data_IF_187075202169
#
_entry.id   IF_187075202169
#
_cell.length_a   1.000
_cell.length_b   1.000
_cell.length_c   1.000
_cell.angle_alpha   90.00
_cell.angle_beta   90.00
_cell.angle_gamma   90.00
#
_symmetry.space_group_name_H-M   'P 1'
#
loop_
_entity.id
_entity.type
_entity.pdbx_description
1 polymer ?
#
# COMPACT_ATOMS: atom_id res chain seq x y z
N UNK A 1 -7.36 65.66 -1.08
CA UNK A 1 -7.25 64.58 -2.81
C UNK A 1 -6.76 63.81 -2.26
N UNK A 2 -7.40 62.70 -1.67
CA UNK A 2 -6.85 61.16 -1.21
C UNK A 2 -6.18 60.22 -2.37
N UNK A 3 -5.22 59.67 -1.70
CA UNK A 3 -4.25 58.62 -3.31
C UNK A 3 -5.38 57.09 -3.16
N UNK A 4 -5.47 56.59 -4.25
CA UNK A 4 -6.22 55.24 -4.21
C UNK A 4 -5.37 54.32 -4.39
N UNK A 5 -5.96 53.21 -3.50
CA UNK A 5 -4.96 51.46 -3.41
C UNK A 5 -5.54 50.61 -4.28
N UNK A 6 -3.89 50.19 -4.71
CA UNK A 6 -4.61 48.57 -5.85
C UNK A 6 -5.42 48.04 -5.98
N UNK A 7 -6.48 47.78 -7.08
CA UNK A 7 -7.40 46.91 -7.14
C UNK A 7 -7.00 45.38 -7.26
N UNK A 8 -7.98 44.50 -6.19
CA UNK A 8 -7.52 43.14 -6.14
C UNK A 8 -8.04 42.46 -7.44
N UNK A 9 -6.98 41.85 -8.44
CA UNK A 9 -7.58 41.45 -9.94
C UNK A 9 -7.58 39.85 -9.07
N UNK A 10 -9.50 39.79 -9.95
CA UNK A 10 -10.44 38.55 -9.21
C UNK A 10 -10.18 37.98 -11.17
N UNK A 11 -9.46 36.84 -11.08
CA UNK A 11 -9.45 35.66 -12.14
C UNK A 11 -10.85 34.78 -11.91
N UNK A 12 -11.95 35.34 -12.42
CA UNK A 12 -12.87 34.68 -13.35
C UNK A 12 -12.33 34.20 -14.51
N UNK A 13 -12.77 33.36 -15.20
CA UNK A 13 -14.02 31.79 -14.90
C UNK A 13 -13.35 30.70 -15.83
N UNK A 14 -13.63 29.35 -15.99
CA UNK A 14 -13.91 28.39 -16.59
C UNK A 14 -13.94 27.27 -15.83
N UNK A 15 -14.74 27.06 -14.49
CA UNK A 15 -14.86 26.24 -13.59
C UNK A 15 -16.08 25.29 -14.06
N UNK A 16 -16.49 25.15 -14.97
CA UNK A 16 -17.88 24.06 -15.42
C UNK A 16 -17.31 22.31 -15.40
N UNK A 17 -16.24 21.92 -15.80
CA UNK A 17 -16.29 20.69 -16.12
C UNK A 17 -15.12 19.80 -15.05
N UNK A 18 -14.15 20.95 -14.78
CA UNK A 18 -13.29 20.56 -14.16
C UNK A 18 -13.64 20.17 -12.24
N UNK A 19 -14.77 21.17 -11.95
CA UNK A 19 -15.65 21.02 -10.88
C UNK A 19 -15.93 19.86 -10.87
N UNK A 20 -16.62 18.93 -11.35
CA UNK A 20 -17.52 17.92 -11.51
C UNK A 20 -16.06 16.66 -10.93
N UNK A 21 -15.35 16.38 -11.40
CA UNK A 21 -14.11 16.00 -10.78
C UNK A 21 -13.60 16.08 -9.43
N UNK A 22 -13.57 17.46 -9.45
CA UNK A 22 -12.73 17.69 -8.34
C UNK A 22 -13.98 17.71 -6.87
N UNK A 23 -15.24 17.79 -7.37
CA UNK A 23 -16.52 17.27 -6.57
C UNK A 23 -16.47 15.80 -5.63
N UNK A 24 -16.21 14.83 -6.62
CA UNK A 24 -16.15 13.81 -6.53
C UNK A 24 -14.79 13.44 -6.02
N UNK A 25 -13.87 13.85 -6.26
CA UNK A 25 -12.70 13.42 -4.90
C UNK A 25 -12.83 14.23 -4.09
N UNK A 26 -13.44 15.37 -3.29
CA UNK A 26 -13.59 16.13 -2.32
C UNK A 26 -14.80 15.30 -1.31
N UNK A 27 -15.68 14.52 -2.19
CA UNK A 27 -16.89 13.50 -1.62
C UNK A 27 -15.49 12.41 -1.13
N UNK A 28 -14.59 12.31 -1.48
CA UNK A 28 -13.96 11.28 -1.16
C UNK A 28 -12.86 11.42 0.80
N UNK A 29 -12.86 12.61 0.33
CA UNK A 29 -11.67 13.22 1.91
C UNK A 29 -13.03 12.84 3.09
N UNK A 30 -14.10 12.82 2.54
CA UNK A 30 -15.39 12.72 4.05
C UNK A 30 -15.83 11.29 4.06
N UNK A 31 -15.36 10.56 3.60
CA UNK A 31 -15.93 9.11 3.57
C UNK A 31 -15.29 8.29 5.12
N UNK A 32 -16.09 7.66 5.33
CA UNK A 32 -15.30 7.04 7.31
C UNK A 32 -14.71 5.59 6.29
N UNK A 33 -13.76 5.87 7.46
CA UNK A 33 -13.10 4.58 7.32
C UNK A 33 -11.64 4.32 6.16
N UNK A 34 -11.57 5.86 5.31
CA UNK A 34 -10.55 5.35 4.39
C UNK A 34 -9.63 6.68 4.84
N UNK A 35 -8.09 6.62 5.15
CA UNK A 35 -7.66 7.76 5.07
C UNK A 35 -6.92 8.23 3.68
N UNK A 36 -7.37 9.44 3.68
CA UNK A 36 -6.93 10.15 2.37
C UNK A 36 -6.07 11.31 2.30
N UNK A 37 -5.06 11.70 1.21
CA UNK A 37 -4.14 12.51 1.73
C UNK A 37 -3.61 13.11 -0.33
N UNK A 38 -3.49 14.41 0.14
CA UNK A 38 -2.82 14.95 -1.49
C UNK A 38 -1.62 15.32 -1.25
N UNK A 39 -0.96 15.29 -2.55
CA UNK A 39 0.77 15.22 -2.44
C UNK A 39 0.75 16.43 -3.63
N UNK A 40 1.53 16.50 -3.74
CA UNK A 40 2.18 17.95 -4.50
C UNK A 40 3.15 16.93 -5.37
N UNK A 41 3.72 17.21 -6.48
CA UNK A 41 4.46 17.02 -7.75
C UNK A 41 5.51 16.14 -6.79
N UNK A 42 6.25 16.72 -5.55
CA UNK A 42 7.52 16.47 -5.42
C UNK A 42 7.08 15.14 -3.89
N UNK A 43 5.92 15.15 -3.99
CA UNK A 43 5.37 13.95 -2.83
C UNK A 43 5.20 14.00 -1.66
N UNK A 44 5.26 15.07 -1.38
CA UNK A 44 5.00 16.24 0.03
C UNK A 44 3.42 15.83 0.35
N UNK A 45 3.30 16.05 1.49
CA UNK A 45 1.66 16.03 1.76
C UNK A 45 1.36 17.18 1.67
N UNK A 46 0.66 17.89 1.19
CA UNK A 46 -0.28 19.32 1.17
C UNK A 46 -1.15 19.18 1.91
N UNK A 47 -2.00 17.90 1.97
CA UNK A 47 -3.48 17.95 2.48
C UNK A 47 -3.65 16.79 3.24
N UNK A 48 -4.78 16.33 3.83
CA UNK A 48 -5.34 15.01 4.08
C UNK A 48 -6.64 15.31 5.26
N UNK A 49 -7.31 13.76 5.36
CA UNK A 49 -8.59 14.32 6.08
C UNK A 49 -8.17 13.71 7.75
N UNK A 50 -9.17 13.75 8.16
CA UNK A 50 -9.33 13.78 9.77
C UNK A 50 -8.77 12.47 9.97
N UNK A 51 -8.86 10.99 9.57
CA UNK A 51 -8.86 9.68 9.66
C UNK A 51 -7.01 9.43 9.24
N UNK A 52 -6.78 10.04 8.14
CA UNK A 52 -4.84 10.17 7.80
C UNK A 52 -4.43 11.03 8.78
N UNK A 53 -5.17 11.89 9.48
CA UNK A 53 -4.33 12.54 11.01
C UNK A 53 -4.29 11.91 11.93
N UNK A 54 -5.79 11.44 12.26
CA UNK A 54 -5.76 10.32 13.33
C UNK A 54 -4.69 8.97 13.22
N UNK A 55 -4.51 8.29 12.54
CA UNK A 55 -3.75 7.74 11.95
C UNK A 55 -1.84 7.87 11.87
N UNK A 56 -1.95 9.18 11.57
CA UNK A 56 -0.18 9.50 11.03
C UNK A 56 0.66 10.60 11.89
N UNK A 57 0.03 11.39 12.63
CA UNK A 57 0.74 11.80 13.50
C UNK A 57 0.01 12.85 14.70
N UNK A 58 -1.64 12.69 14.23
CA UNK A 58 -2.58 13.38 15.56
C UNK A 58 -2.98 14.71 15.18
N UNK A 59 -1.69 15.71 14.11
CA UNK A 59 -2.53 16.92 13.62
C UNK A 59 -1.63 17.33 12.37
N UNK A 60 -2.70 18.21 11.25
CA UNK A 60 -1.94 18.30 10.10
C UNK A 60 -0.67 19.24 10.06
N UNK A 61 0.05 19.81 11.23
CA UNK A 61 1.10 20.42 11.53
C UNK A 61 2.44 19.55 11.08
N UNK A 62 2.11 18.18 12.12
CA UNK A 62 2.92 17.02 12.24
C UNK A 62 2.76 16.22 10.92
N UNK A 63 2.38 16.25 10.03
CA UNK A 63 2.05 15.70 8.72
C UNK A 63 1.99 16.32 7.44
N UNK A 64 1.78 18.06 7.22
CA UNK A 64 2.16 18.03 5.83
C UNK A 64 3.13 18.91 5.79
N UNK A 65 4.03 18.88 4.80
CA UNK A 65 5.09 19.21 4.16
C UNK A 65 5.89 17.94 4.19
N UNK A 66 5.97 16.93 4.62
CA UNK A 66 6.51 15.78 5.06
C UNK A 66 6.53 14.87 3.79
N UNK A 67 7.41 14.27 3.59
CA UNK A 67 7.48 12.81 2.20
C UNK A 67 6.27 12.58 3.04
N UNK A 68 5.81 11.68 2.01
CA UNK A 68 4.87 10.43 2.22
C UNK A 68 4.93 9.10 2.36
N UNK A 69 5.96 9.45 1.57
CA UNK A 69 7.22 8.06 1.40
C UNK A 69 7.76 7.69 2.97
N UNK A 70 8.01 8.47 3.89
CA UNK A 70 8.40 8.02 4.82
C UNK A 70 7.51 7.69 6.28
N UNK A 71 6.56 7.69 5.52
CA UNK A 71 5.17 7.34 6.63
C UNK A 71 4.66 5.57 6.51
N UNK A 72 5.53 5.15 5.66
CA UNK A 72 5.74 3.71 4.66
C UNK A 72 6.97 3.24 5.50
N UNK A 73 6.63 2.21 5.50
CA UNK A 73 7.85 1.10 6.33
C UNK A 73 9.45 1.57 5.45
N UNK A 74 10.62 1.28 6.20
CA UNK A 74 12.12 1.29 5.31
C UNK A 74 12.17 0.91 4.02
N UNK A 75 11.76 -0.52 4.08
CA UNK A 75 11.86 -1.41 2.96
C UNK A 75 10.96 -1.15 1.44
N UNK A 76 10.02 -0.03 1.84
CA UNK A 76 8.65 0.18 1.06
C UNK A 76 9.03 1.63 0.44
N UNK A 77 10.15 2.31 1.11
CA UNK A 77 10.00 3.86 0.56
C UNK A 77 10.81 4.12 -0.78
N UNK A 78 11.51 3.17 -1.16
CA UNK A 78 12.20 3.48 -2.78
C UNK A 78 11.26 3.01 -3.74
N UNK A 79 10.60 1.67 -3.60
CA UNK A 79 9.64 1.26 -4.91
C UNK A 79 8.45 2.14 -4.34
N UNK A 80 7.76 2.87 -3.42
CA UNK A 80 6.53 3.61 -3.51
C UNK A 80 7.26 4.64 -4.04
N UNK A 81 8.06 5.22 -3.66
CA UNK A 81 9.01 6.61 -4.58
C UNK A 81 8.56 6.66 -5.90
N UNK A 82 9.23 5.17 -6.02
CA UNK A 82 9.40 4.86 -7.39
C UNK A 82 7.79 5.02 -8.45
N UNK A 83 7.09 4.34 -7.76
CA UNK A 83 5.69 4.84 -8.33
C UNK A 83 5.15 5.66 -8.27
N UNK A 84 5.46 6.77 -6.92
CA UNK A 84 4.59 7.74 -7.44
C UNK A 84 5.41 8.80 -8.46
N UNK A 85 6.49 8.44 -8.77
CA UNK A 85 7.38 9.40 -9.55
C UNK A 85 6.82 9.09 -10.88
N UNK A 86 6.66 7.66 -11.31
CA UNK A 86 5.44 7.00 -12.61
C UNK A 86 4.74 7.47 -12.75
N UNK A 87 3.72 8.40 -11.85
CA UNK A 87 2.12 8.89 -11.80
C UNK A 87 2.77 10.64 -12.54
N UNK A 88 3.76 11.16 -11.64
CA UNK A 88 4.39 12.57 -12.03
C UNK A 88 4.42 12.67 -13.19
N UNK A 89 5.53 11.65 -13.73
CA UNK A 89 5.49 11.92 -14.97
C UNK A 89 5.45 11.23 -16.12
N UNK A 90 3.84 10.80 -15.67
CA UNK A 90 2.63 10.79 -16.95
C UNK A 90 2.87 9.31 -17.23
N UNK A 91 4.08 8.25 -16.93
CA UNK A 91 4.41 7.22 -17.50
C UNK A 91 3.05 6.15 -16.89
N UNK A 92 2.13 6.36 -16.18
CA UNK A 92 1.26 5.57 -15.54
C UNK A 92 -0.02 6.79 -14.83
N UNK A 93 -1.23 5.94 -15.44
CA UNK A 93 -2.30 6.35 -15.18
C UNK A 93 -3.01 6.68 -13.86
N UNK A 94 -2.89 5.34 -12.73
CA UNK A 94 -2.99 5.09 -11.66
C UNK A 94 -2.41 4.00 -11.09
N UNK A 95 -1.91 3.76 -9.56
CA UNK A 95 -1.83 2.09 -9.48
C UNK A 95 -2.45 1.68 -7.70
N UNK A 96 -2.43 0.73 -7.71
CA UNK A 96 -3.31 -0.20 -6.18
C UNK A 96 -1.76 -1.11 -5.71
N UNK A 97 -1.51 -0.82 -4.50
CA UNK A 97 -0.47 -1.86 -3.64
C UNK A 97 -1.05 -2.12 -2.78
N UNK A 98 -0.67 -3.15 -1.60
CA UNK A 98 -0.27 -3.10 -0.44
C UNK A 98 0.89 -2.59 0.13
N UNK A 99 0.31 -1.67 1.40
CA UNK A 99 1.36 -1.07 2.05
C UNK A 99 1.47 -1.45 3.50
N UNK A 100 2.29 -1.75 4.30
CA UNK A 100 2.37 -1.25 5.51
C UNK A 100 3.04 -0.21 6.00
N UNK A 101 2.16 0.24 6.92
CA UNK A 101 2.24 1.84 7.80
C UNK A 101 1.99 1.60 8.77
N UNK A 102 3.06 2.50 9.42
CA UNK A 102 2.71 3.07 10.61
C UNK A 102 1.66 4.09 11.39
N UNK A 103 1.54 3.60 12.19
CA UNK A 103 0.53 4.43 13.12
C UNK A 103 0.93 5.27 13.62
N UNK A 104 0.70 6.54 14.82
CA UNK A 104 1.43 7.64 15.07
C UNK A 104 1.37 7.13 16.39
N UNK A 105 0.66 6.18 16.69
CA UNK A 105 0.47 5.88 18.23
C UNK A 105 1.01 3.93 18.38
N UNK A 106 1.01 3.49 17.40
CA UNK A 106 0.55 2.07 16.81
C UNK A 106 1.47 1.08 16.50
N UNK A 107 1.15 -0.33 16.61
CA UNK A 107 1.47 -1.86 15.61
C UNK A 107 1.21 -1.33 14.31
N UNK A 108 2.57 -1.72 13.21
CA UNK A 108 2.04 -1.63 11.68
C UNK A 108 1.43 -2.00 11.75
N UNK A 109 0.15 -1.51 10.60
CA UNK A 109 -0.53 -2.21 9.75
C UNK A 109 -1.11 -1.89 8.56
N UNK A 110 -0.94 -3.22 7.95
CA UNK A 110 -1.22 -3.44 6.41
C UNK A 110 -2.94 -2.52 5.58
N UNK A 111 -2.64 -1.61 4.96
CA UNK A 111 -3.75 -1.12 4.07
C UNK A 111 -3.25 -1.01 2.47
N UNK A 112 -4.52 -0.88 1.48
CA UNK A 112 -4.59 -0.87 0.43
C UNK A 112 -4.74 0.37 -0.38
N UNK A 113 -3.44 0.58 -0.34
CA UNK A 113 -3.22 1.78 -0.88
C UNK A 113 -3.69 2.17 -2.33
N UNK A 114 -4.53 3.10 -3.03
CA UNK A 114 -4.40 3.45 -4.55
C UNK A 114 -3.91 4.74 -4.77
N UNK A 115 -2.79 5.11 -5.57
CA UNK A 115 -2.52 6.22 -6.00
C UNK A 115 -3.65 6.36 -7.49
N UNK A 116 -3.37 7.93 -7.54
CA UNK A 116 -4.42 8.54 -8.58
C UNK A 116 -3.35 9.98 -8.87
N UNK A 117 -3.19 10.32 -10.20
CA UNK A 117 -2.63 12.02 -10.36
C UNK A 117 -3.78 12.64 -10.95
N UNK A 118 -3.82 13.76 -10.28
CA UNK A 118 -4.75 14.80 -10.82
C UNK A 118 -4.14 15.76 -11.56
N UNK A 119 -4.72 16.20 -12.76
CA UNK A 119 -3.97 17.25 -14.00
C UNK A 119 -5.04 18.33 -13.67
N UNK A 120 -3.85 19.31 -13.74
CA UNK A 120 -3.62 20.71 -13.73
C UNK A 120 -4.42 20.77 -15.18
N UNK A 121 -4.75 22.27 -15.46
CA UNK A 121 -5.70 22.40 -16.91
C UNK A 121 -4.40 22.41 -17.94
N UNK A 122 -2.93 22.65 -17.48
CA UNK A 122 -1.64 22.30 -18.69
C UNK A 122 -1.15 20.75 -18.91
N UNK A 123 -2.02 20.05 -18.93
CA UNK A 123 -1.76 18.28 -18.61
C UNK A 123 -1.05 17.87 -18.32
N UNK A 124 -0.22 18.70 -17.13
CA UNK A 124 0.64 18.35 -16.06
C UNK A 124 -0.01 18.01 -15.05
N UNK A 125 0.59 16.78 -14.38
CA UNK A 125 0.44 16.68 -12.76
C UNK A 125 0.46 17.26 -11.85
N UNK A 126 -0.88 18.43 -11.44
CA UNK A 126 -0.71 18.92 -10.19
C UNK A 126 -0.70 18.48 -9.22
N UNK A 127 -0.97 17.34 -8.76
CA UNK A 127 -1.32 17.03 -7.06
C UNK A 127 -1.31 15.42 -7.84
N UNK A 128 -0.93 14.40 -6.45
CA UNK A 128 -1.23 13.10 -6.28
C UNK A 128 -2.29 13.18 -5.40
N UNK A 129 -3.59 12.14 -5.42
CA UNK A 129 -4.49 11.76 -4.53
C UNK A 129 -3.90 10.52 -4.09
N UNK A 130 -3.89 10.35 -2.69
CA UNK A 130 -3.36 9.21 -2.49
C UNK A 130 -5.17 8.66 -0.94
N UNK A 131 -5.53 7.30 -1.40
CA UNK A 131 -6.40 6.59 -0.74
C UNK A 131 -5.90 5.51 0.10
N UNK A 132 -5.78 4.96 1.20
CA UNK A 132 -5.29 4.13 1.61
C UNK A 132 -7.02 4.06 2.62
N UNK A 133 -7.42 2.38 2.61
CA UNK A 133 -8.33 1.92 3.09
C UNK A 133 -7.80 0.63 3.64
N UNK A 134 -8.08 0.93 5.28
CA UNK A 134 -7.84 -0.61 6.35
C UNK A 134 -8.63 -1.56 5.75
N UNK A 135 -7.58 -2.77 5.54
CA UNK A 135 -8.67 -3.99 5.60
C UNK A 135 -9.16 -4.93 6.99
N UNK A 136 -9.25 -3.90 7.75
CA UNK A 136 -9.95 -3.93 8.85
C UNK A 136 -11.55 -3.44 8.99
N UNK A 137 -11.98 -2.80 7.60
CA UNK A 137 -13.43 -2.35 7.91
C UNK A 137 -14.21 -2.33 6.80
N UNK A 138 -14.11 -3.07 5.67
CA UNK A 138 -15.03 -3.41 4.66
C UNK A 138 -15.19 -4.83 3.97
N UNK A 139 -16.16 -5.42 4.26
CA UNK A 139 -15.87 -7.08 3.19
C UNK A 139 -16.87 -6.54 1.93
N UNK A 140 -16.04 -6.74 0.66
CA UNK A 140 -16.44 -6.98 -0.75
C UNK A 140 -16.46 -5.51 -1.29
N UNK A 141 -15.37 -5.44 -2.36
CA UNK A 141 -15.41 -5.92 -3.72
C UNK A 141 -14.68 -5.97 -4.51
N UNK A 142 -14.03 -7.14 -5.13
CA UNK A 142 -13.59 -7.14 -6.24
C UNK A 142 -11.91 -7.03 -6.16
N UNK A 143 -11.30 -7.51 -5.20
CA UNK A 143 -9.81 -8.39 -5.22
C UNK A 143 -9.68 -9.27 -4.54
N UNK A 144 -9.70 -10.67 -5.40
CA UNK A 144 -9.85 -11.85 -4.19
C UNK A 144 -8.94 -12.07 -3.91
N UNK A 145 -8.58 -12.29 -2.74
CA UNK A 145 -8.21 -13.27 -1.46
C UNK A 145 -9.20 -12.79 -0.28
N UNK A 146 -10.44 -13.57 -0.24
CA UNK A 146 -10.73 -13.76 1.62
C UNK A 146 -9.98 -13.97 2.08
N UNK A 147 -9.65 -14.00 3.75
CA UNK A 147 -8.87 -14.53 4.72
C UNK A 147 -9.30 -16.30 4.72
N UNK A 148 -9.46 -16.79 4.03
CA UNK A 148 -8.90 -18.28 4.04
C UNK A 148 -8.16 -18.51 4.19
N UNK A 149 -8.13 -19.41 5.02
CA UNK A 149 -6.96 -20.82 5.73
C UNK A 149 -6.72 -21.15 4.22
N UNK A 150 -5.40 -20.88 3.38
CA UNK A 150 -5.08 -21.47 2.36
C UNK A 150 -4.08 -22.69 2.79
N UNK A 151 -3.24 -22.61 3.74
CA UNK A 151 -1.88 -23.62 3.81
C UNK A 151 -2.66 -24.24 4.79
N UNK A 152 -1.86 -25.82 5.13
CA UNK A 152 -1.54 -26.01 5.96
C UNK A 152 -0.75 -25.90 7.06
N UNK A 153 -0.92 -26.15 8.44
CA UNK A 153 0.88 -26.03 9.14
C UNK A 153 2.05 -26.66 9.01
N UNK A 154 1.76 -27.97 7.85
CA UNK A 154 2.61 -28.29 7.33
C UNK A 154 3.14 -27.38 6.17
N UNK A 155 2.98 -26.43 5.08
CA UNK A 155 2.86 -25.89 4.06
C UNK A 155 3.44 -24.45 4.57
N UNK A 156 2.66 -23.89 6.34
CA UNK A 156 3.55 -22.88 5.99
C UNK A 156 4.50 -22.84 6.97
N UNK A 157 4.80 -23.86 7.97
CA UNK A 157 6.78 -24.28 8.51
C UNK A 157 7.39 -24.86 7.26
N UNK A 158 7.00 -25.19 5.93
CA UNK A 158 7.74 -25.13 4.94
C UNK A 158 8.21 -23.64 4.26
N UNK A 159 6.99 -23.28 4.05
CA UNK A 159 7.23 -22.09 3.78
C UNK A 159 8.11 -20.88 3.96
N UNK A 160 8.19 -21.05 5.23
CA UNK A 160 9.02 -20.16 6.17
C UNK A 160 10.10 -20.59 6.50
N UNK A 161 10.72 -21.70 6.18
CA UNK A 161 11.90 -22.40 6.11
C UNK A 161 12.37 -22.30 4.91
N UNK A 162 11.80 -22.27 3.63
CA UNK A 162 12.13 -21.94 2.09
C UNK A 162 12.93 -20.33 2.43
N UNK A 163 11.84 -19.43 2.82
CA UNK A 163 12.13 -18.05 3.16
C UNK A 163 12.92 -17.55 3.96
N UNK A 164 13.84 -18.40 4.92
CA UNK A 164 14.68 -18.55 5.78
C UNK A 164 16.22 -18.96 5.51
N UNK A 165 15.60 -19.09 3.86
CA UNK A 165 16.82 -19.80 3.08
C UNK A 165 17.23 -21.71 3.82
N UNK A 166 16.42 -22.35 4.12
CA UNK A 166 16.74 -23.76 4.60
C UNK A 166 16.83 -24.38 3.49
N UNK A 167 17.98 -25.17 2.94
CA UNK A 167 17.74 -26.15 2.16
C UNK A 167 16.59 -27.35 2.21
N UNK A 168 16.23 -28.01 1.50
CA UNK A 168 15.41 -29.29 1.61
C UNK A 168 15.56 -30.39 2.99
N UNK A 169 17.06 -30.53 2.74
CA UNK A 169 17.52 -32.20 3.40
C UNK A 169 17.26 -31.18 4.93
N UNK A 170 17.87 -30.48 5.53
CA UNK A 170 17.63 -29.90 6.83
C UNK A 170 16.29 -29.50 7.45
N UNK A 171 15.58 -29.19 6.20
CA UNK A 171 13.77 -28.90 6.45
C UNK A 171 13.19 -29.92 7.07
N UNK A 172 13.87 -31.18 5.81
CA UNK A 172 12.88 -32.66 6.28
C UNK A 172 13.43 -32.76 7.56
N UNK A 173 14.30 -33.09 8.30
CA UNK A 173 14.67 -33.03 9.51
C UNK A 173 14.05 -32.07 10.36
N UNK A 174 13.72 -31.09 10.20
CA UNK A 174 12.79 -30.61 11.37
C UNK A 174 11.53 -30.79 11.41
N UNK A 175 11.25 -30.53 10.47
CA UNK A 175 9.37 -30.99 10.13
C UNK A 175 9.41 -32.64 10.18
N UNK A 176 10.17 -33.28 10.28
CA UNK A 176 9.67 -34.83 10.19
C UNK A 176 9.44 -35.48 9.11
N UNK A 177 10.19 -34.84 7.99
CA UNK A 177 9.17 -35.35 6.80
C UNK A 177 10.45 -35.96 6.08
N UNK A 178 10.15 -36.45 5.19
CA UNK A 178 10.72 -36.92 4.14
C UNK A 178 11.40 -36.42 2.84
N UNK A 179 12.80 -36.03 2.53
CA UNK A 179 13.11 -35.23 1.38
C UNK A 179 12.00 -35.38 0.25
N UNK A 180 11.67 -36.21 -0.41
CA UNK A 180 10.31 -36.47 -1.04
C UNK A 180 9.22 -36.01 -0.57
N UNK A 181 9.21 -35.83 0.46
CA UNK A 181 8.03 -34.94 1.58
C UNK A 181 7.68 -33.69 1.33
N UNK A 182 8.83 -33.20 1.60
CA UNK A 182 9.00 -31.82 1.83
C UNK A 182 8.90 -31.46 0.30
N UNK A 183 9.39 -31.78 -1.08
CA UNK A 183 9.36 -31.42 -1.91
C UNK A 183 7.87 -31.86 -2.90
N UNK A 184 6.62 -32.76 -2.25
CA UNK A 184 5.95 -32.76 -2.48
C UNK A 184 5.08 -31.48 -2.08
N UNK A 185 4.70 -30.80 -1.01
CA UNK A 185 4.20 -29.83 -0.64
C UNK A 185 4.96 -28.48 -1.03
N UNK A 186 6.27 -28.34 -1.41
CA UNK A 186 6.89 -27.50 -2.17
C UNK A 186 5.91 -27.17 -3.49
N UNK A 187 6.04 -28.35 -4.39
CA UNK A 187 4.94 -28.36 -5.47
C UNK A 187 3.73 -28.04 -5.78
N UNK A 188 3.12 -28.08 -4.04
CA UNK A 188 1.73 -27.77 -3.99
C UNK A 188 1.64 -26.47 -3.80
N UNK A 189 2.83 -26.19 -2.90
CA UNK A 189 2.38 -24.37 -2.83
C UNK A 189 2.89 -23.40 -4.15
N UNK A 190 3.86 -23.97 -4.84
CA UNK A 190 3.84 -23.59 -6.15
C UNK A 190 2.86 -23.60 -7.24
N UNK A 191 1.88 -24.67 -7.13
CA UNK A 191 0.99 -24.79 -7.94
C UNK A 191 -0.25 -23.49 -6.96
N UNK A 192 -0.30 -24.17 -6.08
CA UNK A 192 -1.48 -23.09 -5.13
C UNK A 192 -1.05 -21.57 -5.03
N UNK A 193 0.24 -21.13 -5.49
CA UNK A 193 0.66 -19.75 -5.70
C UNK A 193 0.98 -19.43 -7.34
N UNK A 194 0.37 -20.10 -8.13
CA UNK A 194 0.62 -20.01 -9.37
C UNK A 194 1.68 -19.69 -9.80
N UNK A 195 2.88 -20.01 -9.23
CA UNK A 195 4.17 -19.66 -9.17
C UNK A 195 5.18 -21.09 -10.14
N UNK A 196 6.33 -20.63 -10.82
CA UNK A 196 6.87 -21.45 -11.89
C UNK A 196 8.40 -21.75 -10.75
N UNK A 197 8.64 -21.17 -9.92
CA UNK A 197 9.99 -21.73 -8.55
C UNK A 197 10.09 -21.20 -7.44
N UNK A 198 10.71 -21.85 -6.41
CA UNK A 198 10.89 -21.42 -5.37
C UNK A 198 11.18 -19.89 -4.81
N UNK A 199 12.19 -18.98 -5.32
CA UNK A 199 11.90 -17.82 -5.32
C UNK A 199 10.87 -16.89 -5.83
N UNK A 200 10.42 -17.28 -6.84
CA UNK A 200 8.77 -16.19 -7.25
C UNK A 200 7.85 -17.01 -5.83
N UNK A 201 7.89 -18.37 -5.53
CA UNK A 201 6.99 -18.38 -4.45
C UNK A 201 6.96 -17.38 -3.42
N UNK A 202 8.75 -17.05 -2.56
CA UNK A 202 8.64 -16.68 -1.61
C UNK A 202 8.98 -14.75 -2.04
N UNK A 203 8.65 -14.72 -3.06
CA UNK A 203 8.47 -13.22 -4.09
C UNK A 203 6.96 -12.97 -3.52
N UNK A 204 6.30 -13.80 -4.06
CA UNK A 204 4.47 -14.14 -4.64
C UNK A 204 3.83 -13.92 -2.73
N UNK A 205 4.67 -14.94 -2.14
CA UNK A 205 4.24 -15.10 -0.60
C UNK A 205 3.88 -13.25 0.23
N UNK A 206 5.16 -12.78 -0.34
CA UNK A 206 5.08 -11.54 0.25
C UNK A 206 4.54 -10.48 0.03
N UNK A 207 4.83 -10.44 -1.49
CA UNK A 207 3.25 -9.62 -2.09
C UNK A 207 1.94 -10.07 -1.86
N UNK A 208 1.56 -11.35 -1.30
CA UNK A 208 0.29 -11.56 -0.81
C UNK A 208 -0.42 -11.46 0.34
N UNK A 209 0.85 -10.87 1.61
CA UNK A 209 0.79 -10.94 2.82
C UNK A 209 0.82 -12.12 3.83
N UNK A 210 1.26 -13.38 2.70
CA UNK A 210 1.52 -14.46 3.40
C UNK A 210 1.90 -14.46 4.67
N UNK A 211 3.58 -14.24 4.12
CA UNK A 211 4.21 -13.53 4.99
C UNK A 211 4.44 -12.58 5.82
N UNK A 212 4.97 -12.42 6.68
CA UNK A 212 5.16 -11.07 7.83
C UNK A 212 6.34 -10.43 7.02
N UNK A 213 5.98 -9.19 7.06
CA UNK A 213 6.85 -7.93 6.81
C UNK A 213 7.74 -7.60 7.73
N UNK A 214 9.06 -7.89 7.17
CA UNK A 214 9.85 -7.40 9.11
C UNK A 214 10.01 -8.23 10.00
N UNK A 215 9.82 -9.36 9.84
CA UNK A 215 10.52 -10.79 11.10
C UNK A 215 11.27 -11.81 10.85
N UNK A 216 12.33 -11.52 11.34
CA UNK A 216 13.07 -12.47 10.62
C UNK A 216 13.59 -13.57 12.31
N UNK A 217 13.54 -14.73 12.20
CA UNK A 217 13.18 -15.22 10.59
C UNK A 217 12.16 -15.40 10.12
N UNK A 218 11.55 -15.36 8.87
CA UNK A 218 10.26 -14.65 8.22
C UNK A 218 8.66 -16.02 8.98
N UNK A 219 8.08 -15.57 9.10
CA UNK A 219 6.70 -16.00 9.72
C UNK A 219 5.58 -15.69 8.49
N UNK A 220 4.82 -17.16 8.48
CA UNK A 220 3.25 -17.07 8.15
C UNK A 220 2.36 -16.36 8.72
N UNK A 221 1.76 -15.70 8.40
CA UNK A 221 0.36 -15.00 9.08
C UNK A 221 -1.01 -15.96 9.19
N UNK A 222 -0.92 -16.15 10.64
CA UNK A 222 -1.75 -17.26 11.34
C UNK A 222 -2.96 -16.95 10.27
N UNK A 223 -3.63 -16.48 9.85
CA UNK A 223 -5.09 -16.02 9.12
C UNK A 223 -4.98 -16.86 8.00
N UNK A 224 -3.86 -17.26 7.86
CA UNK A 224 -3.43 -18.20 5.98
C UNK A 224 -3.56 -19.63 6.71
N UNK A 225 -3.45 -19.67 7.95
CA UNK A 225 -3.18 -21.21 8.24
C UNK A 225 -4.73 -22.02 8.54
N UNK A 226 -4.64 -23.33 8.29
CA UNK A 226 -5.93 -24.00 8.40
C UNK A 226 -5.94 -24.66 10.06
#
# INVERSE_FOLDING_TARGET
>A
MAIPAPADTVISHDAGRDQLEYADLLGQFDQPGACVARLDPNLLVQQANQEFFRQFGGSSADVCGRAFCDLAHPSLRQPLKHQLGRLVDGSRRRFATHVVAFAAEGAPFTSALTAVPVRGETSRVASILVVMRSAAGFEDADVVTPHKKVLTEIEARILEGIAAGVSTVPLASRLYLSRQGVEYHVTRLLRKLRVPNRAALVSRAYSMGVLEVGSWPPKVVQDFVK
#
